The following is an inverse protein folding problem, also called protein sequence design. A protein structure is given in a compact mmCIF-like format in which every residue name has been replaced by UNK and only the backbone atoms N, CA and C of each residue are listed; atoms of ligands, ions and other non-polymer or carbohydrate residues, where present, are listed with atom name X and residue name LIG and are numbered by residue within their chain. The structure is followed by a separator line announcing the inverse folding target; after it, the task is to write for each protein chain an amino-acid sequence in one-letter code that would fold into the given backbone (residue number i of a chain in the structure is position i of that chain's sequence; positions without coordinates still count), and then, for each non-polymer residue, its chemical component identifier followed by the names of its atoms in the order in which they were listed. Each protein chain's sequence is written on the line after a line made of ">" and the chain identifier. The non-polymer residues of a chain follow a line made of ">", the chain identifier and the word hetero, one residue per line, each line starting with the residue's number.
data_IF_939682595242
#
_entry.id   IF_939682595242
#
_cell.length_a   1.000
_cell.length_b   1.000
_cell.length_c   1.000
_cell.angle_alpha   90.00
_cell.angle_beta   90.00
_cell.angle_gamma   90.00
#
_symmetry.space_group_name_H-M   'P 1'
#
loop_
_entity.id
_entity.type
_entity.pdbx_description
1 polymer ?
#
# COMPACT_ATOMS: atom_id res chain seq x y z
N UNK A 1 -6.53 -11.00 2.08
CA UNK A 1 -7.33 -11.37 1.13
C UNK A 1 -6.43 -11.33 0.10
N UNK A 2 -6.93 -12.66 -0.32
CA UNK A 2 -6.06 -13.18 -2.14
C UNK A 2 -7.28 -12.99 -3.42
N UNK A 3 -6.63 -12.58 -4.40
CA UNK A 3 -7.49 -12.57 -5.35
C UNK A 3 -6.82 -13.36 -6.92
N UNK A 4 -7.24 -14.07 -7.85
CA UNK A 4 -6.35 -15.09 -8.65
C UNK A 4 -6.31 -13.85 -9.90
N UNK A 5 -5.72 -13.90 -10.90
CA UNK A 5 -5.27 -13.22 -12.16
C UNK A 5 -6.48 -13.19 -13.18
N UNK A 6 -7.03 -12.59 -13.54
CA UNK A 6 -7.71 -12.36 -14.80
C UNK A 6 -7.18 -12.69 -16.20
N UNK A 7 -7.71 -13.20 -17.18
CA UNK A 7 -6.94 -13.38 -18.14
C UNK A 7 -6.03 -12.27 -19.25
N UNK A 8 -6.55 -11.13 -18.56
CA UNK A 8 -5.51 -9.88 -18.97
C UNK A 8 -4.50 -9.51 -18.28
N UNK A 9 -4.36 -10.36 -17.37
CA UNK A 9 -3.57 -9.45 -16.08
C UNK A 9 -2.10 -9.33 -16.50
N UNK A 10 -1.37 -8.05 -16.09
CA UNK A 10 -0.26 -7.44 -17.14
C UNK A 10 0.95 -7.75 -15.63
N UNK A 11 0.39 -8.59 -14.35
CA UNK A 11 1.61 -8.58 -13.53
C UNK A 11 1.22 -10.58 -13.01
N UNK A 12 2.18 -10.41 -12.48
CA UNK A 12 2.41 -11.94 -11.46
C UNK A 12 2.30 -11.14 -9.95
N UNK A 13 1.94 -12.45 -8.78
CA UNK A 13 2.09 -12.18 -8.02
C UNK A 13 2.70 -13.33 -7.51
N UNK A 14 3.84 -13.44 -6.27
CA UNK A 14 4.09 -14.45 -5.06
C UNK A 14 4.68 -13.87 -3.97
N UNK A 15 3.90 -14.86 -3.13
CA UNK A 15 4.35 -14.49 -1.83
C UNK A 15 4.70 -15.35 -1.14
N UNK A 16 5.52 -15.59 -0.29
CA UNK A 16 6.59 -16.98 0.53
C UNK A 16 6.77 -15.94 2.16
N UNK A 17 5.83 -17.12 3.13
CA UNK A 17 6.11 -16.68 4.19
C UNK A 17 7.32 -17.38 5.06
N UNK A 18 7.27 -17.24 5.92
CA UNK A 18 8.32 -18.30 7.25
C UNK A 18 8.01 -17.92 8.41
N UNK A 19 7.42 -18.29 9.70
CA UNK A 19 7.60 -18.25 10.86
C UNK A 19 8.32 -18.48 11.85
N UNK A 20 9.59 -18.79 10.55
CA UNK A 20 10.93 -18.77 11.57
C UNK A 20 10.85 -19.82 13.25
N UNK A 21 10.22 -20.88 13.05
CA UNK A 21 9.83 -21.65 13.90
C UNK A 21 11.13 -22.19 15.15
N UNK A 22 12.13 -21.60 15.07
CA UNK A 22 13.35 -21.32 15.96
C UNK A 22 12.77 -20.70 16.82
N UNK A 23 12.95 -19.46 16.56
CA UNK A 23 12.89 -18.33 17.09
C UNK A 23 11.56 -17.33 17.45
N UNK A 24 10.56 -18.07 16.59
CA UNK A 24 9.19 -17.61 16.97
C UNK A 24 8.15 -18.69 17.15
N UNK A 25 7.27 -18.27 18.06
CA UNK A 25 6.13 -18.86 18.51
C UNK A 25 5.29 -19.00 17.19
N UNK A 26 4.97 -17.72 17.21
CA UNK A 26 3.42 -17.16 16.38
C UNK A 26 4.15 -16.66 15.05
N UNK A 27 3.02 -16.81 14.09
CA UNK A 27 3.05 -15.75 12.80
C UNK A 27 2.20 -14.36 13.10
N UNK A 28 2.91 -13.55 13.24
CA UNK A 28 2.46 -12.21 13.69
C UNK A 28 1.75 -11.50 12.31
N UNK A 29 2.62 -11.71 11.02
CA UNK A 29 2.70 -11.22 10.11
C UNK A 29 1.12 -11.66 9.38
N UNK A 30 1.04 -10.55 7.90
CA UNK A 30 -0.21 -11.04 7.67
C UNK A 30 -0.14 -10.25 6.21
N UNK A 31 -0.26 -10.79 4.79
CA UNK A 31 -0.78 -10.39 3.52
C UNK A 31 -2.12 -10.11 3.35
N UNK A 32 -1.64 -9.29 2.04
CA UNK A 32 -3.47 -9.13 1.05
C UNK A 32 -2.83 -8.74 -0.07
N UNK A 33 -3.46 -9.38 -1.47
CA UNK A 33 -3.25 -9.02 -2.97
C UNK A 33 -4.70 -9.45 -3.48
N UNK A 34 -4.78 -8.25 -4.36
CA UNK A 34 -6.03 -8.57 -5.23
C UNK A 34 -5.56 -8.12 -6.76
N UNK A 35 -6.08 -9.06 -7.85
CA UNK A 35 -5.82 -8.77 -9.20
C UNK A 35 -7.32 -7.97 -9.42
N UNK A 36 -7.53 -6.81 -10.62
CA UNK A 36 -8.40 -6.54 -10.89
C UNK A 36 -9.21 -5.62 -9.84
N UNK A 37 -8.33 -5.01 -8.93
CA UNK A 37 -8.85 -4.40 -7.92
C UNK A 37 -9.47 -2.88 -8.27
N UNK A 38 -10.22 -2.35 -7.54
CA UNK A 38 -10.99 -1.20 -8.29
C UNK A 38 -11.64 -1.18 -9.41
N UNK A 39 -12.84 -1.93 -9.15
CA UNK A 39 -14.03 -2.06 -10.05
C UNK A 39 -14.23 -1.06 -11.05
N UNK A 40 -14.13 -0.04 -10.19
CA UNK A 40 -14.58 0.94 -11.20
C UNK A 40 -13.40 1.66 -11.90
N UNK A 41 -13.79 1.90 -12.89
CA UNK A 41 -12.70 2.36 -14.11
C UNK A 41 -11.57 3.90 -13.05
N UNK A 42 -10.61 3.91 -13.63
CA UNK A 42 -10.09 4.96 -13.23
C UNK A 42 -10.55 6.28 -14.03
N UNK A 43 -10.42 7.62 -12.86
CA UNK A 43 -10.98 8.35 -13.29
C UNK A 43 -10.40 9.46 -14.84
N UNK A 44 -11.83 9.71 -15.50
CA UNK A 44 -11.28 9.96 -16.78
C UNK A 44 -12.54 12.13 -17.26
N UNK A 45 -11.23 12.80 -17.65
CA UNK A 45 -12.51 13.46 -18.17
C UNK A 45 -13.25 13.32 -19.07
N UNK A 46 -14.81 14.41 -18.76
CA UNK A 46 -15.58 14.07 -19.26
C UNK A 46 -16.51 12.91 -18.89
N UNK A 47 -16.57 11.98 -17.78
CA UNK A 47 -17.14 10.86 -17.32
C UNK A 47 -17.95 11.41 -16.39
N UNK A 48 -18.52 12.62 -16.13
CA UNK A 48 -19.74 13.19 -15.35
C UNK A 48 -21.12 12.68 -16.57
N UNK A 49 -22.18 12.05 -15.81
CA UNK A 49 -23.24 11.82 -16.31
C UNK A 49 -23.54 10.63 -17.10
N UNK A 50 -22.80 9.32 -17.18
CA UNK A 50 -23.28 8.47 -17.50
C UNK A 50 -23.86 6.97 -16.42
N UNK A 51 -24.19 7.99 -15.42
CA UNK A 51 -24.92 7.01 -14.74
C UNK A 51 -26.44 6.58 -15.68
N UNK A 52 -26.27 5.63 -16.30
CA UNK A 52 -27.10 4.77 -16.78
C UNK A 52 -28.59 4.85 -16.21
N UNK A 53 -29.97 5.57 -16.86
CA UNK A 53 -31.13 5.71 -16.07
C UNK A 53 -31.29 4.21 -16.57
N UNK A 54 -31.42 3.35 -16.07
CA UNK A 54 -32.05 1.98 -16.03
C UNK A 54 -33.44 2.14 -16.09
N UNK A 55 -34.17 2.32 -17.15
CA UNK A 55 -35.44 2.34 -17.53
C UNK A 55 -36.44 1.08 -17.09
N UNK A 56 -37.04 0.72 -15.89
CA UNK A 56 -37.78 -0.01 -15.65
C UNK A 56 -38.89 -0.35 -16.71
N UNK A 57 -38.67 -1.31 -17.64
CA UNK A 57 -40.06 -1.86 -18.12
C UNK A 57 -40.35 -3.27 -17.76
N UNK A 58 -41.39 -2.99 -17.03
CA UNK A 58 -42.22 -4.52 -16.68
C UNK A 58 -42.44 -5.10 -18.02
N UNK A 59 -42.63 -6.68 -17.86
CA UNK A 59 -43.84 -7.15 -18.99
C UNK A 59 -43.32 -8.53 -18.18
N UNK A 60 -44.36 -9.56 -17.57
CA UNK A 60 -44.43 -10.86 -17.70
C UNK A 60 -44.42 -11.64 -18.45
N UNK A 61 -43.73 -12.83 -18.84
CA UNK A 61 -44.52 -14.19 -18.82
C UNK A 61 -43.72 -15.43 -19.27
N UNK A 62 -43.76 -16.56 -18.18
CA UNK A 62 -43.43 -17.60 -19.00
C UNK A 62 -42.14 -18.73 -19.40
N UNK A 63 -42.86 -19.49 -18.27
CA UNK A 63 -41.61 -20.77 -18.10
C UNK A 63 -41.27 -21.36 -19.28
N UNK A 64 -39.96 -22.20 -18.78
CA UNK A 64 -39.29 -23.42 -19.33
C UNK A 64 -37.75 -23.40 -18.95
N UNK A 65 -37.75 -24.51 -18.27
CA UNK A 65 -37.01 -25.42 -17.54
C UNK A 65 -35.75 -26.18 -18.71
N UNK A 66 -34.56 -25.80 -18.64
CA UNK A 66 -33.53 -26.73 -18.95
C UNK A 66 -32.01 -25.95 -18.63
N UNK A 67 -31.52 -26.96 -17.40
CA UNK A 67 -30.50 -27.49 -16.86
C UNK A 67 -29.40 -26.97 -17.93
N UNK A 68 -28.32 -25.76 -17.60
CA UNK A 68 -26.77 -26.02 -17.64
C UNK A 68 -26.31 -25.22 -16.66
N UNK A 69 -25.41 -25.59 -16.39
CA UNK A 69 -24.86 -25.05 -15.40
C UNK A 69 -23.19 -24.68 -15.71
N UNK A 70 -23.46 -23.42 -16.65
CA UNK A 70 -22.55 -22.53 -17.30
C UNK A 70 -22.33 -20.87 -17.23
N UNK A 71 -21.73 -20.09 -16.32
CA UNK A 71 -21.32 -19.02 -16.26
C UNK A 71 -22.57 -18.23 -15.54
N UNK A 72 -21.47 -17.55 -14.57
CA UNK A 72 -22.27 -16.39 -13.93
C UNK A 72 -20.66 -15.71 -14.01
N UNK A 73 -19.82 -15.52 -15.06
CA UNK A 73 -19.10 -14.96 -15.50
C UNK A 73 -19.57 -13.74 -16.47
N UNK A 74 -20.23 -13.03 -16.17
CA UNK A 74 -20.88 -12.30 -17.86
C UNK A 74 -20.81 -10.90 -17.23
N UNK A 75 -20.20 -9.95 -16.56
CA UNK A 75 -19.82 -8.95 -16.44
C UNK A 75 -18.82 -8.14 -15.70
N UNK A 76 -17.69 -9.06 -15.11
CA UNK A 76 -16.45 -7.99 -14.26
C UNK A 76 -16.24 -7.70 -15.40
N UNK A 77 -15.66 -6.10 -15.62
CA UNK A 77 -14.98 -5.47 -16.28
C UNK A 77 -13.52 -5.66 -15.70
N UNK A 78 -12.56 -6.37 -16.50
CA UNK A 78 -10.82 -6.28 -16.35
C UNK A 78 -10.48 -5.52 -15.99
N UNK A 79 -9.89 -4.21 -15.19
CA UNK A 79 -9.32 -3.10 -14.90
C UNK A 79 -7.64 -3.37 -15.00
N UNK A 80 -7.08 -4.11 -14.79
CA UNK A 80 -5.96 -4.69 -14.68
C UNK A 80 -5.24 -3.65 -13.75
N UNK A 81 -6.19 -3.60 -11.93
CA UNK A 81 -5.76 -2.92 -11.27
C UNK A 81 -5.09 -3.49 -10.29
N UNK A 82 -3.95 -3.31 -9.63
CA UNK A 82 -3.58 -4.30 -8.44
C UNK A 82 -3.74 -3.61 -6.91
N UNK A 83 -3.68 -4.05 -5.90
CA UNK A 83 -3.38 -4.23 -4.51
C UNK A 83 -2.54 -4.94 -3.80
N UNK A 84 -1.59 -4.35 -2.78
CA UNK A 84 -0.26 -5.51 -2.25
C UNK A 84 -0.43 -4.74 -1.61
N UNK A 85 -0.13 -5.99 -0.16
CA UNK A 85 -0.05 -5.22 1.34
C UNK A 85 0.39 -6.28 1.54
N UNK A 86 1.70 -5.70 2.87
CA UNK A 86 2.27 -6.69 4.14
C UNK A 86 1.67 -6.04 5.14
N UNK A 87 1.44 -6.94 6.19
CA UNK A 87 1.24 -6.40 7.66
C UNK A 87 1.96 -7.13 8.90
N UNK A 88 2.93 -6.44 9.34
CA UNK A 88 3.84 -6.82 10.33
C UNK A 88 3.58 -6.93 11.33
N UNK A 89 2.74 -8.11 12.15
CA UNK A 89 1.88 -7.35 13.52
C UNK A 89 2.93 -7.59 14.09
N UNK A 90 2.34 -6.87 15.56
CA UNK A 90 3.01 -7.18 17.19
C UNK A 90 2.18 -6.60 18.02
N UNK A 91 2.32 -7.79 19.25
CA UNK A 91 1.73 -7.80 20.09
C UNK A 91 0.36 -8.59 20.12
N UNK A 92 0.73 -9.88 19.20
CA UNK A 92 -0.32 -10.73 18.47
C UNK A 92 -0.81 -10.08 16.98
N UNK A 93 -1.32 -10.94 16.77
CA UNK A 93 -2.04 -11.53 15.11
C UNK A 93 -3.17 -10.46 15.02
N UNK A 94 -3.86 -10.27 16.07
CA UNK A 94 -5.03 -9.06 15.92
C UNK A 94 -5.37 -7.84 15.15
N UNK A 95 -3.88 -6.84 14.85
CA UNK A 95 -4.26 -5.73 14.16
C UNK A 95 -3.64 -5.87 12.66
N UNK A 96 -2.80 -6.89 12.44
CA UNK A 96 -2.59 -7.26 11.05
C UNK A 96 -3.17 -8.20 10.60
N UNK A 97 -4.05 -9.53 11.11
CA UNK A 97 -4.98 -9.99 10.70
C UNK A 97 -6.56 -8.97 10.35
N UNK A 98 -6.69 -8.08 11.25
CA UNK A 98 -7.93 -6.94 10.64
C UNK A 98 -7.78 -6.73 9.27
N UNK A 99 -6.55 -5.09 9.69
CA UNK A 99 -5.69 -4.58 8.62
C UNK A 99 -5.73 -5.89 7.06
N UNK A 100 -4.76 -6.88 7.08
CA UNK A 100 -5.00 -7.65 5.94
C UNK A 100 -6.57 -7.78 5.34
N UNK A 101 -7.61 -7.86 6.32
CA UNK A 101 -9.04 -8.34 5.78
C UNK A 101 -9.80 -7.27 5.56
N UNK A 102 -9.43 -6.04 5.85
CA UNK A 102 -10.52 -4.91 6.10
C UNK A 102 -9.70 -3.68 5.34
N UNK A 103 -8.40 -3.36 5.32
CA UNK A 103 -7.74 -2.03 5.02
C UNK A 103 -8.62 -1.82 3.30
N UNK A 104 -8.32 -2.37 2.42
CA UNK A 104 -8.43 -2.48 1.25
C UNK A 104 -9.99 -2.62 0.50
N UNK A 105 -10.66 -2.78 1.45
CA UNK A 105 -12.59 -2.41 1.49
C UNK A 105 -12.61 -0.75 1.95
N UNK A 106 -12.18 -0.92 3.23
CA UNK A 106 -12.01 0.91 3.10
C UNK A 106 -11.28 1.96 2.04
N UNK A 107 -10.28 1.26 1.66
CA UNK A 107 -9.65 2.33 0.45
C UNK A 107 -10.34 2.03 -0.84
N UNK A 108 -11.03 1.09 -0.82
CA UNK A 108 -11.79 0.94 -2.21
C UNK A 108 -13.06 1.91 -2.09
N UNK A 109 -13.75 1.77 -1.03
CA UNK A 109 -15.19 2.45 -0.74
C UNK A 109 -14.88 4.27 -0.23
N UNK A 110 -13.26 4.51 0.25
CA UNK A 110 -13.17 5.81 0.41
C UNK A 110 -12.74 6.22 -1.18
N UNK A 111 -12.01 5.61 -2.52
CA UNK A 111 -12.07 6.00 -3.41
C UNK A 111 -13.32 6.40 -4.10
N UNK A 112 -14.31 5.23 -4.24
CA UNK A 112 -15.52 5.42 -4.60
C UNK A 112 -16.27 6.71 -4.01
N UNK A 113 -15.89 6.94 -2.61
CA UNK A 113 -16.77 8.25 -2.44
C UNK A 113 -16.28 9.57 -2.73
N UNK A 114 -14.94 9.23 -3.00
CA UNK A 114 -13.89 10.66 -3.46
C UNK A 114 -13.14 10.45 -5.18
N UNK A 115 -14.01 10.66 -5.79
CA UNK A 115 -12.99 9.83 -7.56
C UNK A 115 -12.17 10.63 -7.95
N UNK A 116 -12.27 12.41 -7.55
CA UNK A 116 -11.74 13.48 -8.23
C UNK A 116 -10.04 13.84 -7.02
N UNK A 117 -10.17 12.87 -5.74
CA UNK A 117 -8.87 13.21 -5.35
C UNK A 117 -8.25 12.82 -5.55
N UNK A 118 -6.52 13.24 -5.08
CA UNK A 118 -5.28 12.35 -5.60
C UNK A 118 -5.33 11.07 -4.47
N UNK A 119 -4.57 10.16 -5.30
CA UNK A 119 -4.49 8.72 -4.59
C UNK A 119 -3.52 8.63 -3.54
N UNK A 120 -2.66 9.77 -3.11
CA UNK A 120 -1.87 9.80 -2.13
C UNK A 120 -2.47 10.47 -0.36
N UNK A 121 -3.54 11.43 -0.95
CA UNK A 121 -4.77 11.94 0.18
C UNK A 121 -5.45 10.75 0.43
N UNK A 122 -6.15 9.50 -0.45
CA UNK A 122 -6.96 8.68 -0.11
C UNK A 122 -6.22 7.74 0.69
N UNK A 123 -5.05 7.28 0.32
CA UNK A 123 -4.60 6.41 1.03
C UNK A 123 -3.82 6.78 2.20
N UNK A 124 -3.95 8.26 2.87
CA UNK A 124 -3.66 9.02 3.86
C UNK A 124 -4.60 8.75 4.88
N UNK A 125 -5.92 9.61 4.50
CA UNK A 125 -7.51 8.94 4.78
C UNK A 125 -7.50 7.55 4.93
N UNK A 126 -7.39 6.49 4.24
CA UNK A 126 -7.57 5.08 4.56
C UNK A 126 -6.73 4.83 5.75
N UNK A 127 -5.09 5.00 6.18
CA UNK A 127 -5.14 4.78 6.49
C UNK A 127 -5.31 5.06 8.15
N UNK A 128 -5.81 6.81 8.82
CA UNK A 128 -6.44 7.19 9.22
C UNK A 128 -7.76 6.91 9.63
N UNK A 129 -8.49 6.62 8.73
CA UNK A 129 -9.72 5.51 9.50
C UNK A 129 -9.51 4.29 9.49
N UNK A 130 -8.56 3.47 9.28
CA UNK A 130 -8.31 2.12 9.46
C UNK A 130 -7.70 2.43 11.19
N UNK A 131 -6.93 2.90 11.63
CA UNK A 131 -6.10 3.42 12.82
C UNK A 131 -7.34 3.77 13.63
N UNK A 132 -8.92 4.48 13.49
CA UNK A 132 -9.74 5.08 14.18
C UNK A 132 -10.44 3.70 14.37
N UNK A 133 -10.87 2.91 13.22
CA UNK A 133 -11.30 1.64 13.65
C UNK A 133 -10.92 0.48 14.45
N UNK A 134 -9.63 0.52 14.34
CA UNK A 134 -9.38 -0.03 15.20
C UNK A 134 -8.94 0.21 16.89
N UNK A 135 -8.62 1.56 17.34
CA UNK A 135 -9.29 2.03 18.34
C UNK A 135 -10.50 1.51 19.00
N UNK A 136 -11.63 1.88 18.11
CA UNK A 136 -12.88 0.72 18.54
C UNK A 136 -13.19 -0.31 19.54
N UNK A 137 -12.10 -1.18 18.86
CA UNK A 137 -11.74 -2.03 18.93
C UNK A 137 -11.18 -2.70 20.64
N UNK A 138 -11.74 -3.68 20.94
CA UNK A 138 -11.25 -4.19 22.22
C UNK A 138 -9.88 -3.99 22.57
N UNK A 139 -8.76 -5.14 21.96
CA UNK A 139 -7.28 -5.00 22.16
C UNK A 139 -6.89 -3.92 21.71
N UNK A 140 -6.40 -2.63 22.63
CA UNK A 140 -5.72 -1.60 22.50
C UNK A 140 -3.61 -1.49 22.30
N UNK A 141 -3.20 -2.83 22.86
CA UNK A 141 -2.19 -3.07 22.43
C UNK A 141 -1.66 -3.83 21.31
N UNK A 142 -2.42 -4.36 20.58
CA UNK A 142 -1.84 -4.74 19.36
C UNK A 142 -2.08 -3.42 18.23
N UNK A 143 -0.69 -4.33 17.17
CA UNK A 143 -0.76 -3.01 16.29
C UNK A 143 0.49 -3.78 14.91
N UNK A 144 0.47 -3.14 13.84
CA UNK A 144 1.36 -3.97 13.33
C UNK A 144 1.69 -2.97 12.02
N UNK A 145 2.96 -2.30 11.30
CA UNK A 145 3.22 -2.21 10.25
C UNK A 145 2.51 -1.98 8.98
N UNK A 146 2.86 -1.33 8.16
CA UNK A 146 1.93 -1.50 6.98
C UNK A 146 2.70 -1.14 5.76
N UNK A 147 2.88 -2.13 4.52
CA UNK A 147 3.35 -1.42 3.45
C UNK A 147 2.46 -1.99 2.51
N UNK A 148 1.48 -0.64 1.74
CA UNK A 148 0.45 -0.67 0.88
C UNK A 148 0.98 -0.16 -0.66
N UNK A 149 0.65 -0.97 -1.92
CA UNK A 149 0.86 -0.45 -2.91
C UNK A 149 -0.31 -0.33 -3.67
N UNK A 150 -1.07 0.24 -4.57
CA UNK A 150 -1.83 0.89 -5.57
C UNK A 150 -1.67 0.32 -7.02
N UNK A 151 -1.49 -0.22 -8.17
CA UNK A 151 -1.52 -0.47 -9.28
C UNK A 151 -2.40 -0.11 -9.66
N UNK A 152 -2.36 0.93 -10.85
CA UNK A 152 -4.00 1.19 -11.43
C UNK A 152 -3.59 2.10 -12.53
N UNK A 153 -4.29 2.04 -14.14
CA UNK A 153 -4.25 2.38 -15.25
C UNK A 153 -4.87 4.28 -14.99
N UNK A 154 -4.83 5.12 -15.32
CA UNK A 154 -5.20 6.22 -15.19
C UNK A 154 -5.00 7.09 -16.26
N UNK A 155 -5.43 8.82 -16.61
CA UNK A 155 -5.15 9.27 -17.17
C UNK A 155 -4.76 10.53 -17.25
N UNK A 156 -3.48 10.83 -17.33
CA UNK A 156 -2.71 11.75 -16.67
C UNK A 156 -2.67 13.08 -17.62
N UNK A 157 -1.94 13.96 -17.52
CA UNK A 157 -1.99 15.62 -18.04
C UNK A 157 -0.26 15.37 -17.60
N UNK A 158 0.56 16.24 -18.07
CA UNK A 158 1.62 16.80 -18.34
C UNK A 158 1.58 17.87 -16.99
N UNK A 159 2.86 17.84 -15.98
CA UNK A 159 2.56 18.77 -14.67
C UNK A 159 4.21 18.92 -14.44
N UNK A 160 4.51 20.37 -14.02
CA UNK A 160 5.63 20.48 -13.96
C UNK A 160 5.46 20.32 -12.19
N UNK A 161 4.69 20.84 -11.75
CA UNK A 161 4.28 20.48 -9.99
C UNK A 161 4.78 19.09 -9.59
N UNK A 162 4.50 18.13 -10.12
CA UNK A 162 4.78 16.93 -10.40
C UNK A 162 6.03 16.46 -10.64
N UNK A 163 6.72 15.42 -9.42
CA UNK A 163 8.35 14.89 -9.20
C UNK A 163 7.65 13.94 -10.46
N UNK A 164 6.76 13.20 -10.79
CA UNK A 164 6.92 12.55 -12.03
C UNK A 164 6.35 13.04 -13.44
N UNK A 165 6.60 14.57 -13.42
CA UNK A 165 6.32 14.91 -14.93
C UNK A 165 4.56 15.05 -15.33
N UNK A 166 3.70 14.36 -14.47
CA UNK A 166 2.42 14.25 -14.87
C UNK A 166 1.66 13.85 -13.81
N UNK A 167 0.28 14.18 -13.77
CA UNK A 167 -0.69 14.40 -12.36
C UNK A 167 -2.27 13.49 -13.24
N UNK A 168 -2.78 13.01 -12.54
CA UNK A 168 -3.85 12.50 -12.50
C UNK A 168 -4.71 13.64 -13.22
N UNK A 169 -5.83 13.26 -14.16
CA UNK A 169 -6.51 14.51 -15.06
C UNK A 169 -7.75 15.30 -14.25
N UNK A 170 -8.35 13.89 -13.02
CA UNK A 170 -9.19 14.95 -12.30
C UNK A 170 -8.88 15.53 -10.74
N UNK A 171 -7.85 15.95 -10.43
CA UNK A 171 -7.19 16.80 -9.50
C UNK A 171 -6.93 17.87 -10.59
N UNK A 172 -6.07 17.54 -12.17
CA UNK A 172 -6.10 18.26 -12.35
C UNK A 172 -6.61 19.84 -12.62
N UNK A 173 -8.15 19.05 -13.22
CA UNK A 173 -9.18 19.60 -13.72
C UNK A 173 -9.88 20.37 -11.79
N UNK A 174 -9.52 19.82 -10.84
CA UNK A 174 -10.00 20.90 -9.83
C UNK A 174 -9.19 21.87 -9.47
N UNK A 175 -8.04 21.49 -9.64
CA UNK A 175 -6.94 22.46 -9.28
C UNK A 175 -7.28 24.24 -10.37
N UNK A 176 -7.54 23.56 -11.92
CA UNK A 176 -7.10 24.32 -12.63
C UNK A 176 -8.77 25.26 -12.36
N UNK A 177 -9.82 24.75 -11.90
CA UNK A 177 -11.27 25.07 -11.45
C UNK A 177 -10.92 26.34 -10.09
N UNK A 178 -9.97 25.79 -9.16
CA UNK A 178 -9.43 26.35 -7.82
C UNK A 178 -8.81 27.92 -8.45
N UNK A 179 -8.15 27.08 -9.12
CA UNK A 179 -7.29 28.76 -9.46
C UNK A 179 -7.42 29.87 -10.27
N UNK A 180 -8.47 29.38 -11.68
CA UNK A 180 -9.35 30.18 -12.73
C UNK A 180 -10.66 31.01 -11.20
N UNK A 181 -11.26 30.46 -9.92
CA UNK A 181 -11.82 31.50 -8.60
C UNK A 181 -10.84 32.41 -8.44
N UNK A 182 -10.10 32.14 -8.04
CA UNK A 182 -8.72 32.64 -7.15
C UNK A 182 -8.72 34.31 -8.27
N UNK A 183 -8.51 34.12 -9.47
CA UNK A 183 -7.98 35.14 -10.07
C UNK A 183 -9.49 36.12 -10.36
N UNK A 184 -10.53 35.39 -10.19
CA UNK A 184 -11.85 36.63 -10.38
C UNK A 184 -12.17 37.19 -8.69
N UNK A 185 -11.37 37.08 -7.63
CA UNK A 185 -11.94 38.10 -6.49
C UNK A 185 -11.37 39.06 -6.78
N UNK A 186 -11.84 40.02 -7.97
CA UNK A 186 -10.97 41.85 -8.20
C UNK A 186 -12.64 42.04 -8.76
N UNK A 187 -13.60 41.98 -9.23
CA UNK A 187 -14.52 42.94 -9.28
C UNK A 187 -15.98 41.47 -9.58
N UNK A 188 -16.95 42.09 -8.88
CA UNK A 188 -18.67 41.78 -8.86
C UNK A 188 -18.88 40.60 -8.34
N UNK A 189 -20.07 40.12 -7.97
CA UNK A 189 -21.16 39.25 -7.61
C UNK A 189 -21.57 38.77 -9.21
N UNK A 190 -21.69 37.73 -9.78
CA UNK A 190 -22.35 37.37 -10.64
C UNK A 190 -22.35 35.41 -10.52
N UNK A 191 -22.40 35.28 -10.25
CA UNK A 191 -23.51 33.81 -10.63
C UNK A 191 -22.86 32.49 -9.96
N UNK A 192 -22.71 31.56 -9.40
CA UNK A 192 -22.22 30.36 -8.80
C UNK A 192 -22.16 29.06 -10.09
N UNK A 193 -22.02 29.83 -11.44
CA UNK A 193 -21.48 28.67 -12.17
C UNK A 193 -20.36 28.61 -12.80
N UNK A 194 -19.22 29.10 -12.52
CA UNK A 194 -18.01 28.90 -13.35
C UNK A 194 -17.63 27.63 -13.46
N UNK A 195 -18.43 27.06 -14.53
CA UNK A 195 -17.32 25.88 -15.29
C UNK A 195 -16.52 26.28 -15.95
N UNK A 196 -15.27 25.16 -15.77
CA UNK A 196 -13.74 25.89 -16.27
C UNK A 196 -14.31 26.29 -17.87
N UNK A 197 -13.47 27.19 -18.72
CA UNK A 197 -13.46 27.50 -19.77
C UNK A 197 -13.19 25.96 -20.41
N UNK A 198 -14.78 25.71 -21.17
CA UNK A 198 -14.73 24.54 -22.75
C UNK A 198 -13.93 24.00 -23.08
N UNK A 199 -12.69 25.49 -23.44
CA UNK A 199 -11.26 25.48 -24.29
C UNK A 199 -10.34 24.63 -23.19
N UNK A 200 -10.37 24.94 -21.94
CA UNK A 200 -9.23 24.57 -20.93
C UNK A 200 -9.58 22.90 -20.36
N UNK A 201 -10.92 22.78 -20.52
CA UNK A 201 -11.01 21.74 -20.48
C UNK A 201 -10.70 20.47 -21.45
N UNK A 202 -10.90 21.10 -22.94
CA UNK A 202 -10.64 20.37 -24.03
C UNK A 202 -8.90 20.05 -24.51
N UNK A 203 -8.51 21.25 -24.07
CA UNK A 203 -6.96 20.85 -23.65
C UNK A 203 -6.20 20.37 -22.82
N UNK A 204 -6.47 19.89 -21.59
CA UNK A 204 -6.52 19.07 -20.68
C UNK A 204 -6.60 17.55 -21.33
N UNK A 205 -7.89 17.44 -21.97
CA UNK A 205 -8.35 16.28 -22.40
C UNK A 205 -7.21 15.79 -23.53
N UNK A 206 -7.20 16.71 -24.71
CA UNK A 206 -6.20 16.65 -25.57
C UNK A 206 -4.56 15.93 -25.44
N UNK A 207 -4.14 16.45 -24.38
CA UNK A 207 -2.93 16.82 -23.66
C UNK A 207 -2.78 15.04 -22.72
N UNK A 208 -3.69 14.75 -22.58
CA UNK A 208 -3.51 13.44 -21.80
C UNK A 208 -3.38 12.48 -22.24
N UNK A 209 -2.57 11.25 -21.42
CA UNK A 209 -1.92 9.90 -21.97
C UNK A 209 -2.42 9.28 -20.75
N UNK A 210 -2.70 8.23 -21.15
CA UNK A 210 -2.93 6.96 -20.10
C UNK A 210 -1.57 6.01 -20.07
N UNK A 211 -1.12 5.93 -18.54
CA UNK A 211 -0.37 5.67 -17.90
C UNK A 211 -0.78 5.05 -16.54
N UNK A 212 0.01 3.85 -16.65
CA UNK A 212 -0.09 3.41 -15.28
C UNK A 212 0.73 3.14 -13.91
N UNK A 213 0.28 3.61 -13.00
CA UNK A 213 0.79 4.42 -11.79
C UNK A 213 0.68 3.34 -10.24
N UNK A 214 2.15 3.51 -9.95
CA UNK A 214 1.77 2.92 -8.33
C UNK A 214 2.17 3.63 -7.72
N UNK A 215 1.18 3.75 -6.46
CA UNK A 215 1.15 4.18 -5.44
C UNK A 215 1.35 3.64 -4.25
N UNK A 216 2.33 3.75 -3.21
CA UNK A 216 2.56 3.13 -2.46
C UNK A 216 2.45 4.44 -0.99
N UNK A 217 2.20 3.02 0.20
CA UNK A 217 1.68 3.73 1.38
C UNK A 217 2.47 2.66 3.04
N UNK A 218 3.47 3.39 3.26
CA UNK A 218 3.88 2.79 4.33
C UNK A 218 3.86 3.81 5.87
N UNK A 219 3.35 2.47 7.07
CA UNK A 219 3.64 3.37 8.47
C UNK A 219 4.65 1.74 8.98
N UNK A 220 6.10 2.37 9.62
CA UNK A 220 6.72 1.48 10.18
C UNK A 220 7.80 1.26 9.30
N UNK A 221 8.24 0.04 9.29
CA UNK A 221 9.22 -0.20 8.99
C UNK A 221 9.69 -1.70 7.94
N UNK A 222 8.37 -1.77 7.07
CA UNK A 222 7.94 -2.57 6.21
C UNK A 222 8.68 -2.16 4.92
N UNK A 223 9.18 -2.52 4.35
CA UNK A 223 9.46 -1.70 3.01
C UNK A 223 9.11 -2.24 1.42
N UNK A 224 9.15 -1.17 0.89
CA UNK A 224 8.65 -1.18 -0.78
C UNK A 224 9.79 -1.08 -1.57
N UNK A 225 10.12 -1.88 -2.33
CA UNK A 225 11.52 -1.52 -3.35
C UNK A 225 11.25 -1.84 -4.64
N UNK A 226 11.10 -1.45 -5.75
CA UNK A 226 10.60 -1.18 -7.27
C UNK A 226 12.41 -1.73 -7.83
N UNK A 227 12.40 -2.75 -8.73
CA UNK A 227 13.47 -2.65 -9.89
C UNK A 227 13.15 -2.04 -11.00
N UNK A 228 14.14 -0.70 -11.18
CA UNK A 228 13.95 -0.62 -12.70
C UNK A 228 15.45 -0.35 -13.23
N UNK A 229 15.69 -1.43 -14.22
CA UNK A 229 16.51 -1.67 -14.93
C UNK A 229 17.72 -2.32 -14.03
N UNK A 230 17.19 -3.03 -13.07
CA UNK A 230 18.34 -3.75 -12.35
C UNK A 230 18.62 -2.88 -11.24
N UNK A 231 18.37 -1.85 -11.23
CA UNK A 231 18.61 -0.66 -10.13
C UNK A 231 17.46 -1.15 -8.94
N UNK A 232 17.86 -0.98 -7.54
CA UNK A 232 16.96 -0.61 -6.44
C UNK A 232 16.33 0.75 -6.21
N UNK A 233 15.50 0.61 -6.51
CA UNK A 233 14.09 2.09 -6.13
C UNK A 233 13.11 2.11 -4.95
N UNK A 234 13.47 2.85 -3.47
CA UNK A 234 12.88 2.46 -2.63
C UNK A 234 11.91 3.38 -2.39
N UNK A 235 10.66 2.68 -2.69
CA UNK A 235 9.30 3.48 -2.33
C UNK A 235 8.79 3.62 -1.12
N UNK A 236 9.75 3.67 0.12
CA UNK A 236 9.13 3.56 1.23
C UNK A 236 9.84 4.31 2.26
N UNK A 237 9.18 4.48 3.29
CA UNK A 237 10.56 5.59 4.39
C UNK A 237 10.45 4.70 5.84
N UNK A 238 11.56 4.11 5.99
CA UNK A 238 11.40 3.75 7.09
C UNK A 238 10.99 4.22 9.05
N UNK A 239 10.19 4.32 9.19
CA UNK A 239 9.81 4.98 10.61
C UNK A 239 10.07 4.08 11.61
N UNK A 240 11.69 3.97 12.07
CA UNK A 240 12.41 3.78 13.30
C UNK A 240 12.89 4.50 13.99
N UNK A 241 12.55 4.43 15.41
CA UNK A 241 14.04 5.37 16.75
C UNK A 241 14.54 6.15 16.39
N UNK A 242 15.29 5.53 15.34
CA UNK A 242 16.64 5.10 14.62
C UNK A 242 17.13 6.82 13.78
N UNK A 243 15.48 7.25 13.20
CA UNK A 243 15.40 8.27 12.21
C UNK A 243 15.65 9.43 13.07
N UNK A 244 16.50 10.73 12.96
CA UNK A 244 16.59 11.50 13.26
C UNK A 244 14.99 12.46 13.22
N UNK A 245 14.27 12.59 12.38
CA UNK A 245 13.09 13.32 11.59
C UNK A 245 11.63 12.42 12.90
N UNK A 246 11.63 10.89 12.73
CA UNK A 246 10.69 10.79 13.70
C UNK A 246 11.30 11.32 15.22
N UNK A 247 12.52 10.72 15.32
CA UNK A 247 13.15 11.08 16.79
C UNK A 247 12.44 12.30 17.31
N UNK A 248 12.61 13.45 16.36
CA UNK A 248 12.10 15.04 16.41
C UNK A 248 10.55 15.05 16.82
N UNK A 249 9.97 14.20 15.63
CA UNK A 249 8.39 14.21 15.73
C UNK A 249 7.85 13.49 17.18
N UNK A 250 8.26 12.19 17.61
CA UNK A 250 8.27 11.82 18.94
C UNK A 250 8.66 12.86 20.06
N UNK A 251 9.74 13.62 20.42
CA UNK A 251 10.09 14.32 21.47
C UNK A 251 9.63 15.30 21.25
N UNK A 252 9.02 16.27 20.07
CA UNK A 252 7.90 17.17 19.95
C UNK A 252 6.57 16.88 20.91
N UNK A 253 6.45 15.93 20.22
CA UNK A 253 4.77 14.82 21.29
C UNK A 253 4.95 14.53 22.58
N UNK A 254 5.89 15.24 23.47
CA UNK A 254 6.14 14.79 24.32
C UNK A 254 6.86 13.37 24.61
N UNK A 255 7.20 12.36 23.52
CA UNK A 255 7.53 11.19 23.94
C UNK A 255 9.53 11.79 23.98
N UNK A 256 9.90 10.26 23.94
CA UNK A 256 11.38 9.88 24.13
C UNK A 256 11.92 8.78 23.23
N UNK A 257 12.87 9.05 23.10
CA UNK A 257 13.63 7.58 22.01
C UNK A 257 14.85 6.95 22.80
N UNK A 258 14.47 5.77 23.31
CA UNK A 258 15.65 5.21 24.22
C UNK A 258 15.91 3.87 23.38
N UNK A 259 16.87 3.58 23.42
CA UNK A 259 17.73 2.43 22.64
C UNK A 259 16.72 2.10 21.38
N UNK A 260 16.14 2.90 20.38
CA UNK A 260 15.92 3.11 19.18
C UNK A 260 14.19 3.00 19.41
N UNK A 261 14.05 2.64 20.63
CA UNK A 261 12.22 2.91 21.00
C UNK A 261 11.71 3.80 20.82
N UNK A 262 10.09 3.88 21.17
CA UNK A 262 9.40 4.97 21.43
C UNK A 262 9.27 4.40 22.87
N UNK A 263 9.52 5.76 23.91
CA UNK A 263 9.46 5.73 25.29
C UNK A 263 10.24 4.36 25.82
N UNK A 264 10.94 3.46 25.11
CA UNK A 264 11.77 2.15 25.39
C UNK A 264 11.04 1.22 25.41
N UNK A 265 9.21 0.83 24.53
CA UNK A 265 8.78 0.12 24.26
C UNK A 265 8.69 -0.03 22.64
N UNK A 266 8.19 0.71 21.72
CA UNK A 266 8.03 0.43 20.79
C UNK A 266 8.97 0.86 19.34
N UNK A 267 9.73 -0.83 18.76
CA UNK A 267 10.47 0.12 17.81
C UNK A 267 10.68 0.59 16.46
N UNK A 268 8.86 0.54 16.27
CA UNK A 268 8.72 1.67 15.23
C UNK A 268 8.04 2.53 15.62
N UNK A 269 7.96 3.85 14.63
CA UNK A 269 7.70 5.06 15.58
C UNK A 269 6.38 5.37 14.65
N UNK A 270 5.93 4.72 13.56
CA UNK A 270 4.58 4.70 13.43
C UNK A 270 4.10 2.90 12.95
N UNK A 271 2.53 3.06 12.96
CA UNK A 271 2.26 1.88 12.99
C UNK A 271 0.42 1.79 13.33
N UNK A 272 0.09 0.76 12.50
CA UNK A 272 -1.75 1.05 12.93
C UNK A 272 -2.28 0.15 13.56
N UNK A 273 -2.96 0.75 14.67
CA UNK A 273 -3.38 0.08 15.67
C UNK A 273 -2.79 0.64 17.38
N UNK A 274 -2.11 -0.04 18.16
CA UNK A 274 -1.13 0.75 19.70
C UNK A 274 -1.77 1.90 20.21
N UNK A 275 -2.99 1.71 20.18
CA UNK A 275 -4.07 2.88 20.58
C UNK A 275 -3.36 3.64 22.02
N UNK A 276 -3.01 2.43 23.30
CA UNK A 276 -2.64 3.79 24.02
C UNK A 276 -1.35 4.26 24.21
N UNK A 277 -0.78 4.11 22.95
CA UNK A 277 0.35 5.01 22.57
C UNK A 277 0.44 5.79 21.26
N UNK A 278 -0.89 6.41 20.67
CA UNK A 278 -0.95 7.01 19.34
C UNK A 278 -0.60 8.26 19.16
N UNK A 279 -0.74 8.83 20.84
CA UNK A 279 0.01 10.28 20.89
C UNK A 279 1.21 10.20 19.63
N UNK A 280 1.95 9.44 20.02
CA UNK A 280 3.31 9.71 20.19
C UNK A 280 3.63 8.07 18.39
N UNK A 281 2.92 7.37 18.18
CA UNK A 281 3.18 6.31 17.13
C UNK A 281 1.75 6.59 15.79
N UNK A 282 1.99 7.65 15.09
CA UNK A 282 1.04 7.92 14.30
C UNK A 282 0.46 6.56 13.24
N UNK A 283 -0.46 6.48 12.95
CA UNK A 283 -1.05 6.14 11.23
C UNK A 283 -0.82 6.68 10.15
N UNK A 284 -0.59 7.72 10.23
CA UNK A 284 -0.35 8.51 9.06
C UNK A 284 0.59 8.17 8.27
N UNK A 285 0.57 7.52 6.98
CA UNK A 285 1.76 6.97 6.28
C UNK A 285 2.70 7.78 5.45
N UNK A 286 3.80 7.22 5.09
CA UNK A 286 4.50 7.82 3.62
C UNK A 286 3.76 7.40 2.35
N UNK A 287 3.87 8.02 1.61
CA UNK A 287 3.38 8.11 0.36
C UNK A 287 4.08 8.63 -0.73
N UNK A 288 4.30 7.86 -1.89
CA UNK A 288 5.29 7.87 -2.97
C UNK A 288 4.01 7.77 -4.39
N UNK A 289 4.19 8.07 -5.35
CA UNK A 289 3.20 8.43 -6.90
C UNK A 289 4.30 7.81 -7.93
N UNK A 290 4.78 6.64 -8.44
CA UNK A 290 5.71 6.47 -9.30
C UNK A 290 4.61 5.95 -10.63
N UNK A 291 5.14 6.71 -12.13
CA UNK A 291 5.07 6.17 -12.88
C UNK A 291 5.25 5.47 -13.42
N UNK A 292 5.10 3.84 -14.08
CA UNK A 292 5.87 2.63 -14.18
C UNK A 292 6.20 2.88 -15.66
N UNK A 293 7.38 2.24 -16.07
CA UNK A 293 8.03 2.82 -17.32
C UNK A 293 7.92 1.14 -17.76
N UNK A 294 7.33 0.90 -18.80
CA UNK A 294 6.98 -1.06 -18.97
C UNK A 294 8.24 -1.52 -19.57
N UNK A 295 8.97 -0.71 -20.14
CA UNK A 295 10.20 -1.27 -20.86
C UNK A 295 11.32 -1.41 -19.59
N UNK A 296 11.52 -0.81 -18.16
CA UNK A 296 12.37 -0.29 -17.63
C UNK A 296 12.34 -1.14 -15.89
N UNK A 297 10.87 -0.92 -15.56
CA UNK A 297 10.47 -1.58 -14.30
C UNK A 297 10.04 -2.84 -14.97
N UNK A 298 10.84 -3.92 -13.92
CA UNK A 298 10.74 -5.56 -13.63
C UNK A 298 9.80 -5.76 -12.83
N UNK A 299 9.77 -5.45 -11.68
CA UNK A 299 9.19 -6.09 -10.82
C UNK A 299 9.22 -4.90 -9.59
N UNK A 300 8.61 -5.76 -8.15
CA UNK A 300 8.22 -5.19 -6.90
C UNK A 300 8.46 -5.98 -5.84
N UNK A 301 9.44 -5.76 -5.11
CA UNK A 301 9.18 -6.22 -3.54
C UNK A 301 8.94 -5.65 -2.22
N UNK A 302 7.80 -6.04 -1.47
CA UNK A 302 7.53 -5.98 -0.59
C UNK A 302 7.80 -6.87 0.51
N UNK A 303 8.28 -5.94 1.39
CA UNK A 303 8.65 -7.39 2.35
C UNK A 303 8.73 -6.66 3.92
N UNK A 304 8.14 -7.65 4.97
CA UNK A 304 8.40 -6.86 6.28
C UNK A 304 10.14 -7.30 6.99
N UNK A 305 10.24 -6.08 7.78
CA UNK A 305 11.60 -6.48 8.87
C UNK A 305 11.80 -7.04 9.63
N UNK A 306 10.50 -7.09 10.72
CA UNK A 306 10.21 -8.35 11.59
C UNK A 306 10.55 -7.03 12.63
N UNK A 307 9.46 -6.61 13.35
CA UNK A 307 9.46 -5.86 14.39
C UNK A 307 9.78 -6.87 15.80
N UNK A 308 10.74 -6.14 16.22
CA UNK A 308 11.00 -7.56 17.74
C UNK A 308 10.54 -6.63 19.01
N UNK A 309 9.26 -7.69 19.43
CA UNK A 309 8.67 -7.28 20.93
C UNK A 309 9.67 -7.69 22.06
N UNK A 310 10.60 -6.86 22.55
CA UNK A 310 11.36 -7.34 23.71
C UNK A 310 10.76 -7.57 25.13
N UNK A 311 9.54 -7.80 25.43
CA UNK A 311 8.48 -7.49 26.26
C UNK A 311 8.66 -9.58 26.66
N UNK A 312 8.75 -10.45 25.89
CA UNK A 312 9.28 -11.45 26.63
C UNK A 312 10.22 -11.77 27.65
N UNK A 313 9.95 -12.30 29.29
CA UNK A 313 10.59 -12.46 30.01
C UNK A 313 11.30 -13.23 29.36
N UNK A 314 13.02 -13.12 29.20
CA UNK A 314 14.14 -14.58 29.29
C UNK A 314 13.52 -16.06 28.89
N UNK A 315 12.90 -15.89 28.01
CA UNK A 315 12.98 -17.55 27.99
C UNK A 315 14.41 -18.37 27.43
N UNK A 316 15.10 -19.07 28.48
CA UNK A 316 15.99 -19.39 28.16
C UNK A 316 15.71 -20.88 27.04
N UNK A 317 16.53 -20.47 25.68
CA UNK A 317 16.33 -21.27 24.83
C UNK A 317 18.19 -22.27 25.17
N UNK A 318 18.25 -23.64 25.11
CA UNK A 318 19.70 -24.16 25.44
C UNK A 318 20.49 -23.98 24.37
N UNK A 319 20.13 -24.07 22.81
CA UNK A 319 20.57 -24.43 21.99
C UNK A 319 21.19 -23.45 20.97
N UNK A 320 21.14 -22.37 21.55
CA UNK A 320 21.60 -21.75 20.78
C UNK A 320 22.86 -21.04 21.13
N UNK A 321 24.00 -21.62 20.50
CA UNK A 321 25.24 -20.96 20.93
C UNK A 321 25.92 -19.54 20.77
N UNK A 322 25.03 -18.98 21.30
CA UNK A 322 25.57 -17.67 20.92
C UNK A 322 26.64 -17.20 21.45
N UNK A 323 27.42 -16.94 21.49
CA UNK A 323 27.94 -16.33 22.24
C UNK A 323 27.62 -14.55 22.65
N UNK A 324 28.13 -14.63 24.05
CA UNK A 324 27.37 -13.62 25.12
C UNK A 324 28.08 -11.92 24.14
N UNK A 325 26.76 -11.76 23.38
CA UNK A 325 27.00 -10.24 23.05
C UNK A 325 25.17 -9.51 23.91
N UNK A 326 25.73 -9.02 24.80
CA UNK A 326 24.12 -8.62 25.32
C UNK A 326 23.61 -7.49 24.33
N UNK A 327 22.84 -7.80 23.43
CA UNK A 327 22.20 -7.23 22.83
C UNK A 327 21.36 -8.43 21.85
N UNK A 328 20.54 -8.26 22.22
CA UNK A 328 19.61 -9.38 21.66
C UNK A 328 19.37 -7.79 20.30
N UNK A 329 20.30 -8.63 19.28
CA UNK A 329 19.88 -7.67 18.12
C UNK A 329 19.20 -8.94 17.20
N UNK A 330 17.95 -8.19 17.04
CA UNK A 330 16.67 -8.93 15.71
C UNK A 330 17.18 -8.54 14.44
N UNK A 331 17.05 -9.68 14.02
CA UNK A 331 17.98 -9.39 12.38
C UNK A 331 16.88 -9.54 10.95
N UNK A 332 15.96 -8.85 10.82
CA UNK A 332 15.01 -9.30 9.41
C UNK A 332 15.99 -9.22 8.19
N UNK A 333 14.81 -9.32 7.23
CA UNK A 333 14.77 -9.08 5.58
C UNK A 333 16.25 -8.17 5.83
N UNK A 334 15.21 -6.81 5.38
CA UNK A 334 16.35 -5.56 5.45
C UNK A 334 17.41 -5.16 6.37
N UNK A 335 17.39 -5.89 7.66
CA UNK A 335 18.61 -5.80 8.17
C UNK A 335 20.09 -6.49 8.15
N UNK A 336 19.59 -7.64 6.75
CA UNK A 336 20.78 -8.36 6.16
C UNK A 336 20.95 -8.37 5.28
N UNK A 337 20.26 -7.45 4.23
CA UNK A 337 19.91 -7.75 3.05
C UNK A 337 19.71 -6.10 2.62
N UNK A 338 20.49 -5.43 1.42
CA UNK A 338 20.54 -4.48 1.02
C UNK A 338 19.35 -4.31 0.13
N UNK A 339 18.56 -3.06 -0.50
CA UNK A 339 17.71 -2.70 -1.34
C UNK A 339 18.42 -3.66 -2.36
N UNK A 340 19.15 -3.05 -2.92
CA UNK A 340 20.62 -3.64 -4.34
C UNK A 340 20.65 -5.29 -4.16
N UNK A 341 21.29 -5.41 -3.00
CA UNK A 341 21.25 -7.19 -2.83
C UNK A 341 20.11 -8.01 -3.25
N UNK A 342 18.84 -7.39 -2.54
CA UNK A 342 17.41 -7.63 -3.11
C UNK A 342 17.16 -7.65 -4.21
N UNK A 343 17.28 -7.09 -4.77
CA UNK A 343 17.10 -7.25 -6.49
C UNK A 343 17.90 -7.97 -6.80
N UNK A 344 19.25 -8.15 -6.72
CA UNK A 344 20.23 -8.34 -7.61
C UNK A 344 19.67 -9.88 -7.47
N UNK A 345 19.58 -10.27 -6.08
CA UNK A 345 19.44 -12.03 -5.76
C UNK A 345 18.23 -12.37 -6.68
N UNK A 346 17.00 -11.78 -7.20
CA UNK A 346 15.55 -12.30 -7.64
C UNK A 346 15.55 -11.84 -9.03
N UNK A 347 16.62 -10.62 -9.56
CA UNK A 347 16.16 -10.27 -10.78
C UNK A 347 15.43 -11.26 -12.21
N UNK A 348 16.94 -12.24 -11.61
CA UNK A 348 16.72 -13.51 -12.99
C UNK A 348 15.64 -14.34 -12.65
N UNK A 349 14.78 -14.28 -11.49
CA UNK A 349 14.08 -15.66 -11.17
C UNK A 349 12.66 -14.87 -11.61
N UNK A 350 12.09 -15.77 -12.64
CA UNK A 350 10.81 -15.01 -13.65
C UNK A 350 9.65 -15.29 -12.46
N UNK A 351 9.54 -17.18 -11.96
CA UNK A 351 8.36 -17.08 -10.89
C UNK A 351 8.68 -16.40 -9.68
N UNK A 352 7.23 -15.54 -9.70
CA UNK A 352 7.59 -14.55 -8.28
C UNK A 352 7.32 -15.43 -7.08
N UNK A 353 6.86 -16.16 -6.75
CA UNK A 353 7.01 -17.45 -5.58
C UNK A 353 8.02 -17.95 -5.15
N UNK A 354 8.69 -18.33 -6.46
CA UNK A 354 10.35 -18.25 -6.51
C UNK A 354 11.31 -17.80 -5.67
N UNK A 355 10.99 -16.16 -6.28
CA UNK A 355 11.92 -15.36 -5.92
C UNK A 355 11.34 -14.77 -4.42
N UNK A 356 10.37 -14.63 -4.04
CA UNK A 356 9.94 -14.21 -2.88
C UNK A 356 10.84 -15.11 -1.68
N UNK A 357 10.52 -16.64 -2.31
CA UNK A 357 11.11 -17.57 -1.15
C UNK A 357 12.51 -17.76 -1.16
N UNK A 358 13.02 -16.68 -2.12
CA UNK A 358 14.84 -16.89 -2.71
C UNK A 358 14.96 -15.62 -1.54
N UNK A 359 14.55 -14.83 -1.58
CA UNK A 359 14.71 -13.80 -0.09
C UNK A 359 14.66 -14.44 1.14
N UNK A 360 13.50 -14.75 1.73
CA UNK A 360 13.14 -15.44 2.97
C UNK A 360 14.50 -16.21 3.10
N UNK A 361 14.39 -17.38 2.48
CA UNK A 361 15.32 -18.56 2.68
C UNK A 361 16.99 -17.96 3.08
N UNK A 362 17.18 -16.91 1.64
CA UNK A 362 18.85 -15.48 2.30
C UNK A 362 18.32 -15.16 3.74
N UNK A 363 17.67 -14.56 3.89
CA UNK A 363 17.27 -14.04 5.61
C UNK A 363 17.29 -14.60 6.59
N UNK A 364 16.62 -15.99 6.13
CA UNK A 364 17.38 -17.33 6.84
C UNK A 364 18.52 -17.84 7.34
N UNK A 365 19.12 -17.54 6.15
CA UNK A 365 20.80 -18.38 6.37
C UNK A 365 21.22 -17.03 6.41
N UNK A 366 21.01 -15.57 7.00
CA UNK A 366 21.36 -14.43 7.36
C UNK A 366 21.32 -14.25 9.11
N UNK A 367 20.82 -15.44 9.46
CA UNK A 367 20.43 -16.11 11.17
C UNK A 367 18.93 -15.01 11.06
N UNK A 368 18.28 -14.40 10.41
CA UNK A 368 17.21 -13.42 10.73
C UNK A 368 16.63 -14.71 11.82
N UNK A 369 16.05 -13.44 13.26
CA UNK A 369 15.41 -14.16 14.25
C UNK A 369 13.53 -13.97 14.26
N UNK A 370 13.28 -13.24 13.33
CA UNK A 370 11.62 -12.78 13.25
C UNK A 370 11.12 -13.47 11.85
N UNK A 371 9.71 -13.44 11.91
CA UNK A 371 8.84 -13.72 10.97
C UNK A 371 9.34 -12.74 9.68
N UNK A 372 9.56 -13.72 9.14
CA UNK A 372 9.76 -13.07 7.60
C UNK A 372 8.43 -13.18 6.10
N UNK A 373 7.85 -12.21 5.88
CA UNK A 373 6.56 -12.32 4.74
C UNK A 373 7.90 -11.54 3.59
N UNK A 374 7.80 -11.89 2.48
CA UNK A 374 7.91 -11.05 1.02
C UNK A 374 7.27 -11.77 0.20
N UNK A 375 6.79 -10.14 -0.60
CA UNK A 375 5.53 -10.49 -1.64
C UNK A 375 6.43 -9.85 -2.99
N UNK A 376 6.78 -10.73 -4.32
CA UNK A 376 6.99 -9.93 -5.63
C UNK A 376 5.64 -10.04 -6.30
N UNK A 377 5.73 -8.65 -6.68
CA UNK A 377 5.20 -8.24 -8.55
C UNK A 377 6.01 -8.35 -9.27
N UNK A 378 5.90 -8.91 -10.55
CA UNK A 378 6.30 -9.06 -11.34
C UNK A 378 5.43 -8.29 -12.71
N UNK A 379 6.19 -7.81 -13.07
CA UNK A 379 5.42 -6.77 -14.66
C UNK A 379 5.48 -7.77 -16.18
N UNK A 380 4.74 -8.05 -16.61
CA UNK A 380 4.84 -8.30 -17.32
C UNK A 380 5.21 -7.43 -18.77
N UNK A 381 5.86 -7.50 -19.47
CA UNK A 381 6.78 -6.72 -21.11
C UNK A 381 5.68 -6.89 -21.86
#
# INVERSE_FOLDING_TARGET
>A
GESLPGPRSTFKVGVWEDRNKKCRRTMEDTHAFLYNFLHTPAPVLGAEGSAQKQSKSANESHEKRSSSSASQNADMIETDNGYFAIFDGHAGTFAADWCGKKLHIILEDIIKKNPNAPIPELLDQTFTTVDTELEALPLKNSGCTAAVAVLRWEDRVPSNQSATGSQAIAPAVVKATEDALKVEDGQSEKSLNSSIPEATHAKLKNSATRQRVLYTANVGDARIVLCRSGKALRLSYDHKGSDENEGKRIANAGGLILNNRVNGVLAVTRALGDTYIKDLVTGHPYTTETVIQPDWDEFMIIACDGVSNTNSSAVHFPHCAXRYINXQIFYSLWDVCSDQEAVDLVRDIQEPVIAAKKLVDHALSRFSTDNLSCMIVRFDK
#
